data_IF_481712936646
#
_entry.id   IF_481712936646
#
_cell.length_a   1.000
_cell.length_b   1.000
_cell.length_c   1.000
_cell.angle_alpha   90.00
_cell.angle_beta   90.00
_cell.angle_gamma   90.00
#
_symmetry.space_group_name_H-M   'P 1'
#
loop_
_entity.id
_entity.type
_entity.pdbx_description
1 polymer ?
#
# COMPACT_ATOMS: atom_id res chain seq x y z
N UNK A 1 -3.94 -17.29 -19.98
CA UNK A 1 -4.27 -15.70 -20.37
C UNK A 1 -4.56 -14.69 -18.83
N UNK A 2 -2.82 -14.06 -18.86
CA UNK A 2 -3.02 -13.45 -17.35
C UNK A 2 -4.29 -12.36 -17.61
N UNK A 3 -4.78 -12.28 -16.59
CA UNK A 3 -5.95 -10.92 -15.93
C UNK A 3 -4.76 -10.15 -15.37
N UNK A 4 -4.43 -9.29 -16.19
CA UNK A 4 -3.54 -8.24 -15.31
C UNK A 4 -4.88 -8.01 -14.51
N UNK A 5 -5.29 -7.39 -13.38
CA UNK A 5 -5.56 -6.82 -12.28
C UNK A 5 -5.20 -5.57 -12.50
N UNK A 6 -5.86 -4.35 -13.09
CA UNK A 6 -5.82 -3.19 -13.21
C UNK A 6 -5.47 -2.58 -11.85
N UNK A 7 -4.22 -2.53 -11.08
CA UNK A 7 -4.15 -2.15 -10.06
C UNK A 7 -4.06 -0.89 -10.04
N UNK A 8 -4.72 -0.25 -9.89
CA UNK A 8 -4.73 1.82 -10.35
C UNK A 8 -3.26 2.52 -9.18
N UNK A 9 -3.09 1.93 -8.26
CA UNK A 9 -2.01 2.23 -7.47
C UNK A 9 -0.91 2.12 -8.14
N UNK A 10 0.33 2.69 -7.95
CA UNK A 10 1.10 2.79 -8.42
C UNK A 10 1.98 1.31 -8.56
N UNK A 11 3.19 0.78 -9.38
CA UNK A 11 3.75 -0.39 -8.99
C UNK A 11 4.58 -0.37 -7.61
N UNK A 12 4.46 -1.73 -6.30
CA UNK A 12 4.84 -1.07 -5.30
C UNK A 12 6.87 -0.38 -5.27
N UNK A 13 7.04 -0.03 -5.12
CA UNK A 13 8.40 0.51 -4.77
C UNK A 13 8.92 0.24 -3.48
N UNK A 14 8.77 -1.03 -2.69
CA UNK A 14 9.45 -1.58 -1.68
C UNK A 14 10.85 -2.28 -2.11
N UNK A 15 11.82 -2.22 -1.16
CA UNK A 15 13.11 -3.11 -1.56
C UNK A 15 12.39 -4.62 -1.73
N UNK A 16 13.37 -5.41 -3.19
CA UNK A 16 12.79 -6.77 -2.81
C UNK A 16 12.73 -7.44 -1.74
N UNK A 17 13.08 -7.47 -0.99
CA UNK A 17 13.34 -8.48 0.34
C UNK A 17 11.74 -7.95 1.27
N UNK A 18 11.09 -6.96 1.29
CA UNK A 18 9.70 -6.56 1.44
C UNK A 18 9.06 -6.61 0.19
N UNK A 19 9.18 -6.72 -1.06
CA UNK A 19 8.40 -6.53 -2.33
C UNK A 19 7.60 -8.11 -2.47
N UNK A 20 7.94 -9.06 -2.01
CA UNK A 20 7.36 -10.25 -1.81
C UNK A 20 6.17 -11.05 -0.86
N UNK A 21 4.90 -11.99 -0.64
CA UNK A 21 4.05 -12.04 0.18
C UNK A 21 4.68 -12.92 1.11
N UNK A 22 6.22 -13.41 0.60
CA UNK A 22 7.36 -14.68 1.71
C UNK A 22 8.02 -13.26 1.51
N UNK A 23 8.72 -12.79 2.89
CA UNK A 23 9.89 -11.79 3.09
C UNK A 23 11.04 -12.67 3.05
N UNK A 24 12.01 -11.71 2.22
CA UNK A 24 13.09 -12.42 2.88
C UNK A 24 13.75 -12.26 3.80
N UNK A 25 13.89 -12.81 5.06
CA UNK A 25 14.29 -12.40 6.61
C UNK A 25 15.35 -12.42 6.21
N UNK A 26 16.28 -13.08 5.33
CA UNK A 26 17.78 -13.08 5.93
C UNK A 26 18.31 -12.10 5.20
N UNK A 27 17.84 -11.38 4.56
CA UNK A 27 18.12 -10.31 3.45
C UNK A 27 17.92 -8.83 4.04
N UNK A 28 16.57 -8.79 5.39
CA UNK A 28 16.16 -7.92 6.32
C UNK A 28 17.30 -7.04 6.63
N UNK A 29 17.60 -5.79 7.24
CA UNK A 29 18.33 -4.93 7.45
C UNK A 29 18.14 -3.99 8.34
N UNK A 30 17.98 -3.16 9.28
CA UNK A 30 17.38 -2.31 10.25
C UNK A 30 17.25 -0.99 9.33
N UNK A 31 18.82 -0.52 8.69
CA UNK A 31 18.55 0.43 8.23
C UNK A 31 17.62 0.18 6.74
N UNK A 32 17.41 -0.11 6.48
CA UNK A 32 16.17 -0.62 5.45
C UNK A 32 14.54 0.05 5.59
N UNK A 33 14.32 -0.12 6.91
CA UNK A 33 12.91 0.34 7.69
C UNK A 33 12.85 1.10 7.23
N UNK A 34 13.56 2.16 7.45
CA UNK A 34 13.20 4.03 7.97
C UNK A 34 12.67 4.48 6.52
N UNK A 35 13.62 3.84 5.28
CA UNK A 35 13.49 4.56 3.74
C UNK A 35 12.44 3.70 3.09
N UNK A 36 11.76 2.25 3.78
CA UNK A 36 10.76 1.66 3.48
C UNK A 36 9.59 2.32 3.87
N UNK A 37 9.32 2.42 5.40
CA UNK A 37 8.49 3.20 5.60
C UNK A 37 7.98 4.69 5.08
N UNK A 38 8.58 5.68 4.96
CA UNK A 38 8.62 6.75 4.49
C UNK A 38 7.88 6.86 2.80
N UNK A 39 9.06 5.60 2.29
CA UNK A 39 8.39 5.48 0.53
C UNK A 39 6.73 5.60 0.73
N UNK A 40 6.62 4.18 1.46
CA UNK A 40 5.05 3.27 1.89
C UNK A 40 4.22 4.56 2.43
N UNK A 41 4.32 5.30 2.77
CA UNK A 41 4.17 6.61 3.77
C UNK A 41 3.50 7.60 2.47
N UNK A 42 4.72 7.69 2.41
CA UNK A 42 4.62 8.64 0.82
C UNK A 42 3.47 8.48 0.12
N UNK A 43 3.53 6.99 -0.42
CA UNK A 43 2.25 6.02 -1.40
C UNK A 43 1.30 6.13 -0.90
N UNK A 44 0.72 5.59 0.43
CA UNK A 44 -0.55 5.38 0.73
C UNK A 44 -0.73 6.71 1.23
N UNK A 45 -0.45 7.94 1.72
CA UNK A 45 -0.68 9.42 1.37
C UNK A 45 -1.65 9.87 -0.58
N UNK A 46 -0.75 9.46 -1.32
CA UNK A 46 -1.23 9.70 -2.48
C UNK A 46 -1.98 9.08 -3.03
N UNK A 47 -2.17 7.37 -2.40
CA UNK A 47 -3.39 6.64 -2.66
C UNK A 47 -4.72 7.09 -2.07
N UNK A 48 -4.80 8.17 -0.70
CA UNK A 48 -6.03 8.51 0.06
C UNK A 48 -6.16 10.04 -0.51
N UNK A 49 -4.99 11.09 -1.57
CA UNK A 49 -5.14 11.81 -2.17
C UNK A 49 -5.93 11.85 -3.68
N UNK A 50 -5.58 10.69 -3.99
CA UNK A 50 -6.30 9.96 -5.35
C UNK A 50 -8.13 9.86 -5.00
N UNK A 51 -8.17 9.37 -3.98
CA UNK A 51 -9.45 8.64 -3.60
C UNK A 51 -10.09 9.89 -3.24
N UNK A 52 -9.90 11.02 -1.98
CA UNK A 52 -10.42 11.95 -1.63
C UNK A 52 -10.69 12.79 -3.29
N UNK A 53 -9.69 12.49 -4.12
CA UNK A 53 -10.28 13.55 -5.17
C UNK A 53 -11.15 13.13 -6.06
N UNK A 54 -11.80 11.83 -5.95
CA UNK A 54 -12.83 11.15 -6.69
C UNK A 54 -12.16 10.69 -8.18
N UNK A 55 -10.82 10.57 -8.24
CA UNK A 55 -10.43 9.92 -9.21
C UNK A 55 -10.73 8.16 -9.14
N UNK A 56 -11.64 8.17 -9.99
CA UNK A 56 -11.98 6.79 -10.05
C UNK A 56 -12.37 6.03 -11.58
N UNK A 57 -11.93 4.36 -11.58
CA UNK A 57 -11.95 4.13 -12.88
C UNK A 57 -13.55 4.28 -13.05
N UNK A 58 -13.56 5.11 -15.00
CA UNK A 58 -14.82 5.19 -15.39
C UNK A 58 -16.09 3.41 -15.48
N UNK A 59 -15.19 1.90 -15.20
CA UNK A 59 -15.71 0.98 -15.88
C UNK A 59 -16.88 0.21 -15.12
N UNK A 60 -16.89 0.82 -13.92
CA UNK A 60 -18.10 -0.19 -12.82
C UNK A 60 -19.35 0.93 -13.11
N UNK A 61 -19.31 1.36 -14.49
CA UNK A 61 -20.76 2.42 -14.24
C UNK A 61 -21.64 2.07 -14.45
N UNK A 62 -22.08 0.83 -13.92
CA UNK A 62 -23.40 -0.09 -14.24
C UNK A 62 -24.54 -0.48 -13.11
N UNK A 63 -24.60 0.86 -12.36
CA UNK A 63 -26.43 0.87 -12.60
C UNK A 63 -26.79 2.17 -11.94
N UNK A 64 -26.81 3.47 -12.92
CA UNK A 64 -27.51 4.69 -13.07
C UNK A 64 -25.83 5.44 -13.29
N UNK A 65 -26.14 5.44 -14.27
CA UNK A 65 -24.82 6.55 -15.07
C UNK A 65 -24.54 8.10 -13.92
N UNK A 66 -23.16 8.49 -14.01
CA UNK A 66 -22.45 9.57 -14.04
C UNK A 66 -21.23 9.78 -14.61
N UNK A 67 -20.62 10.91 -15.59
CA UNK A 67 -19.28 10.96 -16.18
C UNK A 67 -18.63 11.55 -15.07
N UNK A 68 -17.45 11.63 -15.17
CA UNK A 68 -16.31 12.64 -14.04
C UNK A 68 -16.95 13.52 -13.84
N UNK A 69 -17.34 13.27 -12.12
CA UNK A 69 -18.33 14.17 -11.64
C UNK A 69 -19.37 13.39 -10.98
N UNK A 70 -19.29 12.28 -10.87
CA UNK A 70 -20.61 11.46 -10.10
C UNK A 70 -20.46 11.53 -8.93
N UNK A 71 -21.65 11.01 -8.15
CA UNK A 71 -21.65 10.67 -6.48
C UNK A 71 -20.50 9.30 -6.16
N UNK A 72 -19.84 9.48 -5.13
CA UNK A 72 -19.19 8.61 -4.82
C UNK A 72 -19.37 7.31 -4.84
N UNK A 73 -19.12 6.35 -5.16
CA UNK A 73 -19.92 5.15 -4.91
C UNK A 73 -18.98 4.62 -3.77
N UNK A 74 -19.63 2.76 -3.45
CA UNK A 74 -18.86 1.84 -2.69
C UNK A 74 -17.03 1.50 -3.24
N UNK A 75 -17.27 1.63 -4.35
CA UNK A 75 -16.31 0.94 -5.17
C UNK A 75 -15.27 2.17 -4.73
N UNK A 76 -15.45 3.22 -5.19
CA UNK A 76 -14.16 4.47 -5.31
C UNK A 76 -14.06 5.21 -4.18
N UNK A 77 -14.75 4.74 -3.08
CA UNK A 77 -14.36 5.58 -1.45
C UNK A 77 -13.92 4.04 -0.55
N UNK A 78 -14.68 3.22 -0.27
CA UNK A 78 -15.04 1.86 0.82
C UNK A 78 -14.04 0.95 0.11
N UNK A 79 -14.14 1.04 -0.68
CA UNK A 79 -13.26 -0.48 -2.00
C UNK A 79 -11.85 -0.19 -2.29
N UNK A 80 -11.94 1.10 -2.78
CA UNK A 80 -10.37 1.67 -2.76
C UNK A 80 -9.90 1.89 -1.34
N UNK A 81 -10.44 2.12 -0.78
CA UNK A 81 -9.73 2.66 1.22
C UNK A 81 -8.92 1.61 1.38
N UNK A 82 -9.97 0.14 1.33
CA UNK A 82 -9.69 -1.06 1.63
C UNK A 82 -8.25 -1.70 1.02
N UNK A 83 -8.09 -1.68 -0.43
CA UNK A 83 -7.13 -2.13 -1.03
C UNK A 83 -5.92 -1.02 -0.90
N UNK A 84 -6.30 0.04 -0.54
CA UNK A 84 -5.21 1.16 -0.03
C UNK A 84 -4.17 0.80 1.07
N UNK A 85 -3.04 1.01 1.18
CA UNK A 85 -2.04 1.24 2.18
C UNK A 85 -1.09 -0.47 2.17
N UNK A 86 -1.31 -1.29 1.06
CA UNK A 86 -0.88 -2.39 1.21
C UNK A 86 0.74 -2.34 1.52
N UNK A 87 1.41 -1.95 0.71
CA UNK A 87 2.94 -1.76 1.16
C UNK A 87 2.76 -1.10 2.51
N UNK A 88 2.56 -0.23 3.28
CA UNK A 88 2.28 0.59 4.48
C UNK A 88 2.30 -0.59 5.49
N UNK A 89 0.69 -1.47 5.20
CA UNK A 89 0.69 -2.62 6.06
C UNK A 89 1.82 -3.70 5.96
N UNK A 90 2.74 -4.15 4.72
CA UNK A 90 3.75 -5.30 4.57
C UNK A 90 4.62 -4.64 5.25
N UNK A 91 5.74 -2.94 5.14
CA UNK A 91 6.18 -3.01 6.14
C UNK A 91 6.53 -3.13 7.40
N UNK A 92 4.87 -2.28 7.68
CA UNK A 92 4.55 -2.82 9.24
C UNK A 92 4.41 -4.18 9.76
N UNK A 93 4.07 -4.85 9.25
CA UNK A 93 3.62 -6.17 9.96
C UNK A 93 5.21 -7.24 9.51
N UNK A 94 6.04 -6.56 9.22
CA UNK A 94 7.85 -7.03 9.10
C UNK A 94 8.31 -6.63 9.74
N UNK A 95 8.27 -5.21 10.26
CA UNK A 95 8.75 -4.79 11.13
C UNK A 95 8.78 -4.91 12.85
N UNK A 96 7.21 -5.05 13.01
CA UNK A 96 6.80 -5.18 14.30
C UNK A 96 7.06 -6.93 14.76
N UNK A 97 7.15 -7.85 13.59
CA UNK A 97 7.08 -8.81 14.01
C UNK A 97 8.83 -8.89 14.07
N UNK A 98 9.93 -8.45 13.56
CA UNK A 98 10.87 -8.22 13.62
C UNK A 98 11.65 -7.64 15.27
N UNK A 99 10.67 -6.73 15.35
CA UNK A 99 10.84 -5.88 16.88
C UNK A 99 10.14 -6.49 18.04
N UNK A 100 9.48 -7.86 17.70
CA UNK A 100 8.50 -8.52 18.81
C UNK A 100 9.78 -9.51 19.15
N UNK A 101 10.18 -10.25 18.10
CA UNK A 101 10.46 -11.71 18.19
C UNK A 101 12.37 -11.52 18.21
N UNK A 102 12.81 -10.61 17.33
CA UNK A 102 14.49 -10.46 17.26
C UNK A 102 14.64 -8.90 16.89
N UNK A 103 14.49 -8.35 18.16
CA UNK A 103 14.85 -6.66 18.52
C UNK A 103 16.16 -6.81 18.86
N UNK A 104 16.69 -5.49 18.39
CA UNK A 104 17.78 -5.06 18.82
C UNK A 104 17.92 -3.30 19.02
N UNK A 105 18.85 -2.73 19.28
CA UNK A 105 18.93 -0.93 19.56
C UNK A 105 18.87 -0.69 18.33
N UNK A 106 19.20 -0.76 16.76
CA UNK A 106 19.14 -0.20 15.28
C UNK A 106 17.58 -0.58 15.02
N UNK A 107 16.88 -1.53 15.52
CA UNK A 107 15.41 -1.71 15.04
C UNK A 107 14.25 -0.65 16.02
N UNK A 108 14.87 -0.89 17.41
CA UNK A 108 14.36 0.17 18.64
C UNK A 108 14.10 1.37 17.99
N UNK A 109 15.47 1.88 17.36
CA UNK A 109 15.28 3.42 16.98
C UNK A 109 14.64 3.55 15.80
N UNK A 110 13.87 2.88 15.61
CA UNK A 110 12.68 2.88 14.57
C UNK A 110 11.80 3.23 14.68
N UNK A 111 10.89 2.57 15.90
CA UNK A 111 9.83 2.70 16.47
C UNK A 111 9.42 3.52 16.82
#
# INVERSE_FOLDING_TARGET
MMIRSASRFAESTLPPALADEWPDFAGLVPDMFEAAFEAAMARHRSEIDAIAAGEGTPEERAFGGATSGGAPTFADTIGAMERSGRDLSRVASVFYALAGAHTNDALQAVE
#
